data_IF_301505571806
#
_entry.id   IF_301505571806
#
_cell.length_a   1.000
_cell.length_b   1.000
_cell.length_c   1.000
_cell.angle_alpha   90.00
_cell.angle_beta   90.00
_cell.angle_gamma   90.00
#
_symmetry.space_group_name_H-M   'P 1'
#
loop_
_entity.id
_entity.type
_entity.pdbx_description
1 polymer ?
#
# COMPACT_ATOMS: atom_id res chain seq x y z
N UNK A 1 5.18 25.59 3.02
CA UNK A 1 3.61 25.35 2.93
C UNK A 1 3.00 25.13 4.40
N UNK A 2 1.60 25.97 4.43
CA UNK A 2 1.48 25.69 6.15
C UNK A 2 0.97 24.74 6.46
N UNK A 3 0.67 23.48 6.40
CA UNK A 3 0.53 22.24 6.58
C UNK A 3 1.51 20.92 6.60
N UNK A 4 2.90 21.48 6.14
CA UNK A 4 4.20 20.79 6.96
C UNK A 4 5.08 21.21 7.14
N UNK A 5 5.96 20.76 8.02
CA UNK A 5 7.08 21.05 8.03
C UNK A 5 8.48 20.55 7.97
N UNK A 6 9.67 20.84 7.29
CA UNK A 6 11.02 19.96 6.95
C UNK A 6 11.21 19.66 8.58
N UNK A 7 12.09 18.43 8.42
CA UNK A 7 12.19 17.97 9.58
C UNK A 7 13.97 17.10 9.11
N UNK A 8 14.77 17.64 9.72
CA UNK A 8 16.18 17.21 9.92
C UNK A 8 15.86 15.37 9.65
N UNK A 9 16.56 14.68 9.05
CA UNK A 9 16.72 13.06 8.93
C UNK A 9 17.68 13.27 10.31
N UNK A 10 17.03 13.03 11.78
CA UNK A 10 17.52 11.80 12.47
C UNK A 10 18.23 10.92 11.93
N UNK A 11 19.47 9.96 12.50
CA UNK A 11 20.50 9.61 12.12
C UNK A 11 19.89 8.10 11.40
N UNK A 12 20.54 7.82 9.95
CA UNK A 12 20.49 6.55 9.32
C UNK A 12 20.12 5.43 9.70
N UNK A 13 18.84 4.85 9.81
CA UNK A 13 18.11 3.77 10.50
C UNK A 13 19.33 2.95 11.14
N UNK A 14 20.23 2.54 12.01
CA UNK A 14 21.43 1.56 12.18
C UNK A 14 20.50 0.14 11.99
N UNK A 15 20.74 -0.40 10.96
CA UNK A 15 20.13 -1.78 10.34
C UNK A 15 20.64 -2.87 11.74
N UNK A 16 19.35 -2.85 12.78
CA UNK A 16 18.79 -3.98 13.75
C UNK A 16 19.26 -5.11 13.32
N UNK A 17 20.91 -5.33 13.15
CA UNK A 17 21.51 -6.90 13.49
C UNK A 17 20.74 -7.80 14.18
N UNK A 18 19.37 -8.57 14.12
CA UNK A 18 18.76 -9.23 14.51
C UNK A 18 19.88 -10.20 14.69
N UNK A 19 20.36 -10.86 16.12
CA UNK A 19 21.06 -11.87 16.67
C UNK A 19 20.17 -13.42 15.15
N UNK A 20 20.97 -14.39 14.01
CA UNK A 20 20.01 -15.32 14.17
C UNK A 20 20.06 -16.29 15.27
N UNK A 21 18.90 -16.36 15.76
CA UNK A 21 18.33 -17.88 16.52
C UNK A 21 18.09 -18.87 15.47
N UNK A 22 19.58 -19.81 15.52
CA UNK A 22 19.42 -20.78 14.59
C UNK A 22 18.20 -22.00 14.75
N UNK A 23 17.14 -21.87 15.31
CA UNK A 23 16.06 -22.46 15.30
C UNK A 23 14.25 -22.06 14.90
N UNK A 24 14.68 -21.31 13.77
CA UNK A 24 12.93 -21.12 13.32
C UNK A 24 12.84 -21.67 12.17
N UNK A 25 11.52 -22.16 12.26
CA UNK A 25 11.36 -23.41 12.00
C UNK A 25 10.40 -22.77 10.39
N UNK A 26 11.30 -22.08 9.40
CA UNK A 26 11.24 -22.08 7.82
C UNK A 26 10.18 -23.23 6.90
N UNK A 27 9.27 -22.31 6.19
CA UNK A 27 8.86 -23.02 5.49
C UNK A 27 8.26 -22.33 4.39
N UNK A 28 7.69 -22.50 3.33
CA UNK A 28 7.51 -22.11 1.78
C UNK A 28 6.32 -23.32 1.57
N UNK A 29 4.90 -22.51 1.32
CA UNK A 29 4.14 -23.19 0.51
C UNK A 29 3.45 -22.49 -0.27
N UNK A 30 2.97 -23.50 -1.44
CA UNK A 30 2.17 -23.02 -2.88
C UNK A 30 1.03 -23.54 -2.29
N UNK A 31 0.13 -22.12 -2.32
CA UNK A 31 -1.39 -22.66 -2.33
C UNK A 31 -2.35 -22.49 -3.39
N UNK A 32 -2.93 -22.90 -3.62
CA UNK A 32 -4.22 -22.78 -4.32
C UNK A 32 -5.66 -21.94 -3.93
N UNK A 33 -5.86 -20.94 -4.07
CA UNK A 33 -7.23 -20.04 -3.73
C UNK A 33 -8.85 -20.57 -4.59
N UNK A 34 -9.65 -21.62 -4.17
CA UNK A 34 -10.44 -21.65 -4.80
C UNK A 34 -12.04 -21.52 -4.41
N UNK A 35 -12.75 -20.18 -4.73
CA UNK A 35 -13.43 -20.35 -3.92
C UNK A 35 -14.84 -20.90 -3.83
N UNK A 36 -15.66 -21.66 -3.44
CA UNK A 36 -17.24 -21.99 -3.43
C UNK A 36 -18.25 -20.96 -4.33
N UNK A 37 -17.82 -19.92 -4.43
CA UNK A 37 -18.00 -19.32 -5.07
C UNK A 37 -17.90 -17.92 -5.40
N UNK A 38 -17.64 -17.52 -6.88
CA UNK A 38 -16.75 -16.39 -7.53
C UNK A 38 -17.36 -15.14 -7.27
N UNK A 39 -17.17 -14.35 -5.97
CA UNK A 39 -17.92 -12.65 -5.98
C UNK A 39 -16.14 -11.99 -5.70
N UNK A 40 -16.46 -10.27 -6.88
CA UNK A 40 -15.46 -9.82 -6.73
C UNK A 40 -15.77 -9.13 -5.72
N UNK A 41 -14.55 -8.85 -4.59
CA UNK A 41 -14.62 -8.09 -3.57
C UNK A 41 -14.12 -6.59 -4.09
N UNK A 42 -15.08 -5.74 -4.02
CA UNK A 42 -14.53 -4.31 -4.45
C UNK A 42 -14.44 -3.33 -2.71
N UNK A 43 -14.00 -4.21 -1.97
CA UNK A 43 -13.79 -3.27 -0.82
C UNK A 43 -12.34 -2.42 -0.91
N UNK A 44 -12.12 -1.25 0.01
CA UNK A 44 -10.59 -0.51 -0.26
C UNK A 44 -9.33 -0.92 -0.38
N UNK A 45 -9.37 -2.55 1.18
CA UNK A 45 -8.28 -3.36 1.13
C UNK A 45 -8.31 -4.04 -0.09
N UNK A 46 -9.10 -4.93 -0.94
CA UNK A 46 -9.06 -5.25 -2.71
C UNK A 46 -8.84 -4.48 -3.49
N UNK A 47 -9.17 -3.51 -3.62
CA UNK A 47 -8.71 -2.59 -4.97
C UNK A 47 -7.43 -2.14 -4.66
N UNK A 48 -6.97 -1.90 -3.15
CA UNK A 48 -5.46 -1.50 -2.73
C UNK A 48 -4.44 -2.46 -2.92
N UNK A 49 -4.94 -3.71 -3.33
CA UNK A 49 -3.89 -4.52 -3.70
C UNK A 49 -4.26 -5.42 -5.03
N UNK A 50 -5.09 -4.80 -5.92
CA UNK A 50 -5.53 -5.87 -7.08
C UNK A 50 -5.09 -4.09 -8.29
N UNK A 51 -4.82 -3.15 -8.12
CA UNK A 51 -5.05 -2.15 -8.81
C UNK A 51 -3.88 -2.05 -9.24
N UNK A 52 -2.72 -2.10 -8.13
CA UNK A 52 -1.10 -2.10 -8.77
C UNK A 52 -1.08 -3.00 -10.11
N UNK A 53 -1.29 -4.47 -10.02
CA UNK A 53 -1.69 -5.42 -11.24
C UNK A 53 -2.27 -5.34 -12.17
N UNK A 54 -2.97 -4.12 -12.26
CA UNK A 54 -4.31 -3.16 -13.54
C UNK A 54 -3.21 -2.83 -14.35
N UNK A 55 -2.38 -1.64 -14.07
CA UNK A 55 -1.56 -0.59 -13.76
C UNK A 55 -0.20 -1.14 -14.53
N UNK A 56 0.63 -2.00 -13.87
CA UNK A 56 1.28 -3.04 -14.13
C UNK A 56 0.97 -3.82 -15.48
N UNK A 57 1.44 -3.38 -16.41
CA UNK A 57 1.73 -4.82 -17.60
C UNK A 57 2.57 -6.03 -17.28
N UNK A 58 3.74 -5.68 -16.58
CA UNK A 58 4.40 -6.71 -16.23
C UNK A 58 3.83 -8.10 -15.65
N UNK A 59 4.38 -9.11 -16.30
CA UNK A 59 3.70 -10.62 -15.48
C UNK A 59 4.50 -10.72 -14.31
N UNK A 60 5.67 -10.02 -14.07
CA UNK A 60 6.81 -10.14 -13.22
C UNK A 60 6.38 -9.65 -11.80
N UNK A 61 5.27 -8.94 -11.92
CA UNK A 61 4.53 -7.92 -10.37
C UNK A 61 4.38 -9.14 -9.47
N UNK A 62 4.83 -8.39 -8.00
CA UNK A 62 4.80 -8.88 -7.34
C UNK A 62 4.46 -8.57 -6.31
N UNK A 63 3.40 -8.87 -5.49
CA UNK A 63 3.46 -7.88 -3.92
C UNK A 63 3.74 -9.31 -2.92
N UNK A 64 4.27 -8.62 -1.69
CA UNK A 64 4.69 -9.29 -0.45
C UNK A 64 3.63 -9.13 0.63
N UNK A 65 2.73 -9.42 1.20
CA UNK A 65 2.07 -9.07 2.31
C UNK A 65 2.56 -9.54 3.60
N UNK A 66 2.78 -8.99 4.42
CA UNK A 66 3.00 -9.25 5.94
C UNK A 66 1.58 -9.62 6.51
N UNK A 67 1.24 -11.06 7.48
CA UNK A 67 0.10 -11.85 7.67
C UNK A 67 0.67 -12.05 8.77
N UNK A 68 0.18 -11.81 10.24
CA UNK A 68 0.37 -12.00 11.22
C UNK A 68 -1.00 -12.63 12.11
N UNK A 69 -2.08 -12.28 11.47
CA UNK A 69 -3.62 -13.01 12.22
C UNK A 69 -4.48 -13.40 11.62
N UNK A 70 -4.84 -14.87 11.74
CA UNK A 70 -5.31 -15.99 10.88
C UNK A 70 -6.62 -14.94 9.85
N UNK A 71 -7.58 -14.32 10.84
CA UNK A 71 -8.43 -13.72 10.45
C UNK A 71 -8.32 -13.28 8.96
N UNK A 72 -7.25 -11.81 9.10
CA UNK A 72 -6.98 -11.54 8.18
C UNK A 72 -6.16 -12.45 6.70
N UNK A 73 -5.49 -13.50 6.94
CA UNK A 73 -5.43 -14.61 6.07
C UNK A 73 -6.32 -15.26 5.19
N UNK A 74 -7.34 -15.51 6.21
CA UNK A 74 -8.51 -16.11 6.16
C UNK A 74 -8.93 -15.11 4.92
N UNK A 75 -9.55 -13.54 5.46
CA UNK A 75 -10.07 -12.43 4.59
C UNK A 75 -9.21 -12.50 3.15
N UNK A 76 -8.11 -11.95 3.19
CA UNK A 76 -7.41 -12.28 2.02
C UNK A 76 -7.73 -13.09 1.21
N UNK A 77 -7.23 -14.15 1.45
CA UNK A 77 -6.96 -15.63 0.64
C UNK A 77 -8.66 -15.76 -0.03
N UNK A 78 -9.79 -15.43 0.30
CA UNK A 78 -11.17 -15.35 0.00
C UNK A 78 -11.38 -14.17 -0.66
N UNK A 79 -11.02 -13.06 -0.22
CA UNK A 79 -11.82 -11.99 -1.46
C UNK A 79 -10.17 -11.99 -2.53
N UNK A 80 -8.82 -11.37 -2.20
CA UNK A 80 -8.08 -11.49 -3.27
C UNK A 80 -7.27 -12.30 -3.77
N UNK A 81 -6.94 -13.60 -2.59
CA UNK A 81 -5.89 -14.25 -3.21
C UNK A 81 -6.35 -15.07 -4.54
N UNK A 82 -8.00 -15.82 -4.26
CA UNK A 82 -8.62 -16.04 -5.54
C UNK A 82 -8.44 -16.05 -7.17
N UNK A 83 -7.92 -14.07 -7.26
CA UNK A 83 -7.37 -13.81 -8.27
C UNK A 83 -5.91 -13.59 -8.77
N UNK A 84 -5.52 -14.42 -8.23
CA UNK A 84 -4.14 -14.53 -8.55
C UNK A 84 -3.54 -16.46 -9.01
N UNK A 85 -2.77 -16.28 -10.21
CA UNK A 85 -1.88 -17.15 -10.80
C UNK A 85 -1.07 -17.88 -9.89
N UNK A 86 -0.20 -17.04 -8.90
CA UNK A 86 0.67 -17.62 -7.55
C UNK A 86 0.37 -17.25 -6.22
N UNK A 87 0.20 -18.45 -5.53
CA UNK A 87 0.10 -17.59 -4.12
C UNK A 87 1.59 -18.73 -3.68
N UNK A 88 2.36 -17.73 -2.37
CA UNK A 88 3.12 -18.80 -1.82
C UNK A 88 2.67 -18.04 -0.95
N UNK A 89 2.74 -18.95 0.10
CA UNK A 89 2.88 -18.56 1.81
C UNK A 89 4.04 -18.99 2.69
N UNK A 90 4.53 -17.66 3.35
CA UNK A 90 5.32 -18.31 4.23
C UNK A 90 5.75 -18.38 5.44
N UNK A 91 6.01 -19.69 5.90
CA UNK A 91 5.32 -19.98 7.51
C UNK A 91 6.73 -19.93 8.64
N UNK A 92 6.43 -18.93 9.21
CA UNK A 92 7.79 -19.15 10.61
C UNK A 92 7.37 -19.50 11.60
N UNK A 93 7.59 -20.42 12.71
CA UNK A 93 7.29 -21.60 13.42
C UNK A 93 6.09 -21.60 13.41
N UNK A 94 5.50 -22.40 12.08
CA UNK A 94 4.47 -23.20 11.84
C UNK A 94 3.05 -21.92 11.85
N UNK A 95 3.48 -20.63 12.09
CA UNK A 95 2.48 -19.59 11.91
C UNK A 95 2.23 -18.99 10.20
N UNK A 96 1.54 -18.40 10.16
CA UNK A 96 1.80 -17.34 8.34
C UNK A 96 2.54 -16.06 8.66
N UNK A 97 3.25 -15.51 8.55
CA UNK A 97 4.14 -14.80 8.85
C UNK A 97 4.26 -13.77 6.95
N UNK A 98 3.76 -14.37 6.38
CA UNK A 98 3.99 -13.71 4.85
C UNK A 98 3.00 -14.66 3.42
N UNK A 99 2.06 -14.00 2.68
CA UNK A 99 1.51 -13.70 1.87
C UNK A 99 1.88 -12.97 0.32
N UNK A 100 2.50 -13.90 -0.50
CA UNK A 100 3.42 -13.62 -1.60
C UNK A 100 2.28 -13.72 -2.86
N UNK A 101 1.69 -13.04 -3.43
CA UNK A 101 0.82 -12.80 -4.37
C UNK A 101 1.58 -12.71 -5.80
N UNK A 102 1.15 -13.12 -7.09
CA UNK A 102 2.15 -13.20 -8.67
C UNK A 102 0.98 -13.33 -9.58
N UNK A 103 1.04 -12.19 -10.33
CA UNK A 103 0.41 -12.62 -11.37
C UNK A 103 -1.36 -12.52 -11.77
N UNK A 104 -1.60 -11.51 -11.37
CA UNK A 104 -3.54 -11.68 -11.68
C UNK A 104 -3.84 -12.06 -13.07
N UNK A 105 -5.00 -13.13 -12.58
CA UNK A 105 -5.48 -14.14 -13.48
C UNK A 105 -6.07 -13.41 -14.36
N UNK A 106 -6.12 -14.09 -15.85
CA UNK A 106 -6.55 -13.41 -17.01
C UNK A 106 -7.92 -12.58 -16.67
N UNK A 107 -8.55 -13.57 -16.42
CA UNK A 107 -10.20 -13.64 -16.80
C UNK A 107 -10.49 -11.92 -14.91
N UNK A 108 -9.81 -12.08 -14.22
CA UNK A 108 -9.77 -11.49 -13.33
C UNK A 108 -9.63 -9.56 -13.81
N UNK A 109 -8.60 -10.09 -14.21
CA UNK A 109 -7.81 -8.56 -14.62
C UNK A 109 -9.07 -8.05 -15.63
N UNK A 110 -9.00 -8.92 -16.70
CA UNK A 110 -10.12 -7.78 -17.58
C UNK A 110 -11.87 -7.58 -16.71
N UNK A 111 -12.40 -8.42 -15.53
CA UNK A 111 -13.29 -7.90 -14.84
C UNK A 111 -12.78 -6.68 -13.94
N UNK A 112 -11.79 -7.04 -13.38
CA UNK A 112 -11.92 -5.78 -12.34
C UNK A 112 -11.31 -4.26 -13.37
N UNK A 113 -10.86 -4.67 -14.34
CA UNK A 113 -10.81 -3.25 -15.79
C UNK A 113 -11.79 -2.60 -16.00
N UNK A 114 -13.09 -3.61 -16.19
CA UNK A 114 -14.65 -2.96 -16.60
C UNK A 114 -14.61 -2.45 -14.82
N UNK A 115 -15.19 -3.16 -14.16
CA UNK A 115 -15.68 -2.70 -13.35
C UNK A 115 -14.85 -1.33 -12.42
N UNK A 116 -13.85 -1.10 -12.17
CA UNK A 116 -13.25 0.02 -11.55
C UNK A 116 -13.05 1.27 -12.18
N UNK A 117 -12.62 1.14 -13.60
CA UNK A 117 -12.33 2.02 -14.61
C UNK A 117 -13.72 2.33 -15.43
N UNK A 118 -13.99 1.31 -16.52
CA UNK A 118 -15.36 1.68 -17.41
C UNK A 118 -16.87 1.73 -16.91
N UNK A 119 -16.91 1.17 -15.21
CA UNK A 119 -18.16 1.22 -14.42
C UNK A 119 -17.89 2.65 -13.74
N UNK A 120 -16.06 3.21 -13.61
CA UNK A 120 -15.95 4.50 -12.43
C UNK A 120 -16.15 3.82 -11.14
N UNK A 121 -15.91 2.60 -10.72
CA UNK A 121 -15.85 2.21 -9.36
C UNK A 121 -14.73 2.39 -8.20
N UNK A 122 -13.67 3.27 -8.70
CA UNK A 122 -12.78 2.73 -8.11
C UNK A 122 -12.54 3.87 -6.86
N UNK A 123 -12.10 3.07 -6.07
CA UNK A 123 -12.28 4.46 -4.65
C UNK A 123 -11.23 5.20 -4.84
N UNK A 124 -12.05 6.88 -4.23
CA UNK A 124 -11.42 7.92 -4.55
C UNK A 124 -9.66 7.72 -3.77
N UNK A 125 -9.88 7.15 -2.87
CA UNK A 125 -8.66 6.39 -2.00
C UNK A 125 -7.35 5.71 -3.17
N UNK A 126 -7.68 4.78 -3.42
CA UNK A 126 -6.59 4.07 -4.67
C UNK A 126 -6.59 4.81 -6.12
N UNK A 127 -7.81 5.48 -5.95
CA UNK A 127 -7.67 6.69 -7.39
C UNK A 127 -6.16 7.47 -7.47
N UNK A 128 -6.62 8.25 -6.45
CA UNK A 128 -5.60 9.37 -6.37
C UNK A 128 -4.22 8.78 -5.54
N UNK A 129 -4.03 7.51 -4.88
CA UNK A 129 -2.67 7.14 -4.70
C UNK A 129 -2.22 5.95 -5.93
N UNK A 130 -2.48 5.39 -6.72
CA UNK A 130 -2.26 5.19 -8.04
C UNK A 130 -2.12 5.31 -9.61
N UNK A 131 -3.35 6.34 -9.60
CA UNK A 131 -4.21 6.24 -10.85
C UNK A 131 -3.84 8.27 -11.19
N UNK A 132 -3.71 9.12 -10.14
CA UNK A 132 -3.73 10.50 -10.22
C UNK A 132 -2.43 10.58 -11.76
N UNK A 133 -2.13 9.96 -12.39
CA UNK A 133 -1.47 10.44 -13.68
C UNK A 133 -1.65 9.93 -14.72
N UNK A 134 -2.35 10.65 -15.53
CA UNK A 134 -2.53 10.32 -16.74
C UNK A 134 -1.20 10.05 -17.75
N UNK A 135 -0.22 10.30 -17.29
CA UNK A 135 0.96 10.00 -17.51
C UNK A 135 1.21 8.12 -16.75
N UNK A 136 0.91 7.62 -17.42
CA UNK A 136 2.14 6.06 -17.11
C UNK A 136 3.44 6.49 -17.37
N UNK A 137 3.96 7.52 -16.77
CA UNK A 137 5.42 7.52 -16.66
C UNK A 137 5.88 6.39 -16.72
N UNK A 138 7.04 5.69 -17.85
CA UNK A 138 7.52 4.44 -17.53
C UNK A 138 8.74 5.15 -16.00
N UNK A 139 8.67 3.92 -15.60
CA UNK A 139 9.44 3.72 -14.27
C UNK A 139 10.41 4.10 -14.29
N UNK A 140 10.45 5.48 -14.02
CA UNK A 140 11.65 6.16 -14.38
C UNK A 140 12.95 4.98 -13.93
N UNK A 141 13.98 5.07 -14.73
CA UNK A 141 14.86 4.05 -14.79
C UNK A 141 15.55 4.46 -13.78
N UNK A 142 15.85 3.82 -12.44
CA UNK A 142 16.21 3.95 -11.00
C UNK A 142 17.86 3.81 -11.26
N UNK A 143 18.42 3.54 -12.00
CA UNK A 143 20.07 3.40 -12.18
C UNK A 143 20.36 4.73 -12.60
N UNK A 144 19.72 6.07 -12.96
CA UNK A 144 20.41 7.47 -12.79
C UNK A 144 19.27 8.41 -12.50
N UNK A 145 18.64 7.93 -11.46
CA UNK A 145 17.53 8.96 -10.44
C UNK A 145 18.88 9.40 -9.71
N UNK A 146 19.41 11.11 -9.69
CA UNK A 146 19.72 11.56 -8.39
C UNK A 146 18.81 11.78 -7.46
N UNK A 147 18.97 10.87 -6.04
CA UNK A 147 17.66 11.42 -5.13
C UNK A 147 18.75 12.14 -4.03
N UNK A 148 18.17 13.22 -4.14
CA UNK A 148 18.11 14.53 -2.86
C UNK A 148 16.97 14.35 -2.03
N UNK A 149 16.80 13.72 -1.52
CA UNK A 149 15.49 13.62 -0.57
C UNK A 149 15.52 14.30 0.95
N UNK A 150 13.78 15.14 1.33
CA UNK A 150 13.85 15.52 2.61
C UNK A 150 12.54 15.07 2.99
N UNK A 151 12.42 15.00 4.30
CA UNK A 151 11.73 14.51 4.88
C UNK A 151 11.18 15.65 5.42
N UNK A 152 9.59 15.82 5.63
CA UNK A 152 8.16 16.76 6.28
C UNK A 152 7.72 16.03 6.75
N UNK A 153 7.11 16.66 7.70
CA UNK A 153 6.19 16.05 9.10
C UNK A 153 4.37 17.44 8.59
N UNK A 154 3.83 16.12 8.45
CA UNK A 154 2.69 16.64 8.22
C UNK A 154 1.85 17.05 9.52
N UNK A 155 1.31 18.08 9.43
CA UNK A 155 0.31 19.04 10.36
C UNK A 155 -1.22 18.11 9.98
N UNK A 156 -1.35 17.17 11.00
CA UNK A 156 -2.60 16.52 10.46
C UNK A 156 -3.67 17.29 10.96
N UNK A 157 -3.87 18.26 11.74
CA UNK A 157 -5.29 19.15 12.22
C UNK A 157 -5.65 19.93 10.69
N UNK A 158 -4.67 20.33 9.70
CA UNK A 158 -4.70 20.86 8.43
C UNK A 158 -5.84 19.74 7.61
N UNK A 159 -5.52 18.95 7.97
CA UNK A 159 -5.93 17.85 6.67
C UNK A 159 -7.76 17.25 7.55
N UNK A 160 -7.37 16.94 8.55
CA UNK A 160 -9.10 16.58 9.35
C UNK A 160 -9.64 17.68 9.73
N UNK A 161 -9.49 19.21 10.11
CA UNK A 161 -10.73 20.30 10.12
C UNK A 161 -10.85 20.73 8.67
N UNK A 162 -10.81 20.13 7.60
CA UNK A 162 -10.54 20.32 6.23
C UNK A 162 -11.80 19.90 5.62
N UNK A 163 -12.42 18.36 6.04
CA UNK A 163 -13.49 18.25 5.47
C UNK A 163 -14.26 17.33 6.32
N UNK A 164 -15.38 16.88 6.94
CA UNK A 164 -16.26 16.28 7.39
C UNK A 164 -15.96 15.02 7.39
N UNK A 165 -15.29 14.10 8.30
CA UNK A 165 -15.25 13.00 8.53
C UNK A 165 -16.87 11.87 8.33
N UNK A 166 -17.14 11.42 7.36
CA UNK A 166 -18.68 10.45 7.47
C UNK A 166 -18.28 9.02 7.60
N UNK A 167 -18.96 8.83 8.95
CA UNK A 167 -18.77 7.37 9.62
C UNK A 167 -18.75 6.32 8.57
N UNK A 168 -19.55 6.29 7.80
CA UNK A 168 -19.51 5.23 6.35
C UNK A 168 -18.38 5.23 6.25
N UNK A 169 -17.01 5.27 5.96
CA UNK A 169 -15.99 4.96 5.54
C UNK A 169 -15.44 4.04 5.42
N UNK A 170 -15.05 3.16 4.67
CA UNK A 170 -14.48 1.91 3.97
C UNK A 170 -13.03 2.19 5.31
N UNK A 171 -12.89 0.93 6.32
CA UNK A 171 -11.83 1.12 6.93
C UNK A 171 -10.96 -0.35 6.88
N UNK A 172 -11.07 -0.77 5.95
CA UNK A 172 -10.22 -2.55 5.80
C UNK A 172 -9.42 -2.23 5.63
N UNK A 173 -8.51 -1.02 4.62
CA UNK A 173 -7.71 -1.03 4.46
C UNK A 173 -6.40 -0.50 5.77
N UNK A 174 -6.89 0.72 6.26
CA UNK A 174 -6.71 1.29 7.77
C UNK A 174 -6.31 -0.17 8.81
N UNK A 175 -7.47 -1.39 8.88
CA UNK A 175 -7.63 -2.18 10.05
C UNK A 175 -6.75 -2.92 9.67
N UNK A 176 -6.26 -3.46 8.19
CA UNK A 176 -5.27 -4.51 7.48
C UNK A 176 -3.76 -3.92 7.60
N UNK A 177 -3.38 -2.44 7.35
CA UNK A 177 -2.31 -2.07 7.83
C UNK A 177 -1.63 -2.03 9.24
N UNK A 178 -2.62 -1.26 10.13
CA UNK A 178 -2.47 -1.37 11.52
C UNK A 178 -2.33 -2.69 11.60
N UNK A 179 -3.02 -3.62 11.76
CA UNK A 179 -2.68 -5.06 12.62
C UNK A 179 -1.28 -5.98 11.89
N UNK A 180 -1.32 -5.94 10.65
CA UNK A 180 -0.21 -6.71 9.71
C UNK A 180 1.07 -5.18 9.64
N UNK A 181 1.39 -4.19 9.84
CA UNK A 181 2.22 -3.75 9.30
C UNK A 181 3.03 -2.72 10.55
N UNK A 182 1.42 -1.81 10.77
CA UNK A 182 2.30 -1.06 12.10
C UNK A 182 2.63 -1.45 13.45
N UNK A 183 1.43 -2.27 14.01
CA UNK A 183 1.71 -2.94 15.36
C UNK A 183 3.02 -4.03 15.61
N UNK A 184 3.30 -4.66 14.17
CA UNK A 184 4.79 -5.77 14.30
C UNK A 184 5.93 -4.24 13.74
N UNK A 185 5.78 -3.48 13.30
CA UNK A 185 7.05 -2.79 12.29
C UNK A 185 7.26 -1.48 13.36
N UNK A 186 6.18 -0.79 13.68
CA UNK A 186 6.23 0.28 14.15
C UNK A 186 5.81 1.27 13.20
N UNK A 187 5.89 1.25 11.96
CA UNK A 187 5.31 1.93 11.11
C UNK A 187 5.26 1.59 9.64
N UNK A 188 4.39 2.03 9.08
CA UNK A 188 3.69 1.82 7.56
C UNK A 188 4.36 2.63 6.48
N UNK A 189 4.91 1.97 5.71
CA UNK A 189 5.45 2.80 4.13
C UNK A 189 5.55 2.60 3.48
N UNK A 190 4.74 3.82 2.29
CA UNK A 190 3.84 3.53 1.37
C UNK A 190 4.99 4.55 0.48
N UNK A 191 4.59 3.93 -1.22
CA UNK A 191 5.49 4.86 -2.09
C UNK A 191 3.90 5.65 -2.74
N UNK A 192 4.02 6.60 -3.28
CA UNK A 192 2.63 6.93 -3.98
C UNK A 192 2.91 7.12 -5.60
N UNK A 193 1.99 6.88 -6.21
CA UNK A 193 2.49 7.41 -7.84
C UNK A 193 2.12 8.80 -8.52
N UNK A 194 3.16 9.46 -8.92
CA UNK A 194 2.71 10.43 -9.73
C UNK A 194 1.98 11.47 -8.86
N UNK A 195 2.61 11.89 -7.75
CA UNK A 195 2.82 13.14 -6.40
C UNK A 195 3.73 13.78 -6.73
N UNK A 196 3.32 14.97 -7.04
CA UNK A 196 4.16 16.03 -6.60
C UNK A 196 3.81 16.90 -5.51
N UNK A 197 4.78 17.50 -5.06
CA UNK A 197 4.76 18.45 -4.08
C UNK A 197 4.37 19.85 -4.05
N UNK A 198 3.11 20.18 -3.90
CA UNK A 198 2.24 21.04 -4.25
C UNK A 198 0.91 21.36 -3.79
N UNK A 199 0.96 22.76 -3.96
CA UNK A 199 -1.13 22.78 -2.67
C UNK A 199 -2.09 21.83 -2.99
N UNK A 200 -2.25 21.24 -3.95
CA UNK A 200 -3.30 20.43 -3.90
C UNK A 200 -3.41 19.08 -3.24
N UNK A 201 -1.72 18.95 -3.04
CA UNK A 201 -1.63 17.36 -2.29
C UNK A 201 -2.05 17.67 -0.59
N UNK A 202 -2.86 18.81 -0.44
CA UNK A 202 -3.69 18.82 0.80
C UNK A 202 -4.89 18.06 0.48
N UNK A 203 -5.42 18.18 -0.80
CA UNK A 203 -6.97 18.15 -1.08
C UNK A 203 -6.41 16.24 -1.33
N UNK A 204 -5.52 15.72 -1.06
CA UNK A 204 -5.31 14.07 -1.80
C UNK A 204 -6.64 13.27 -0.74
N UNK A 205 -6.73 12.51 -1.28
CA UNK A 205 -7.77 11.63 -0.61
C UNK A 205 -7.07 10.79 -0.01
N UNK A 206 -6.25 10.07 -0.10
CA UNK A 206 -5.65 9.09 0.48
C UNK A 206 -4.56 10.07 1.55
N UNK A 207 -4.03 11.49 1.57
CA UNK A 207 -4.06 11.85 2.59
C UNK A 207 -4.60 12.16 3.67
N UNK A 208 -6.10 12.62 3.25
CA UNK A 208 -7.11 12.22 4.32
C UNK A 208 -7.45 11.05 5.02
N UNK A 209 -7.21 10.65 4.13
CA UNK A 209 -7.91 8.76 4.97
C UNK A 209 -6.74 8.60 5.62
N UNK A 210 -5.29 8.31 5.75
CA UNK A 210 -4.75 8.47 6.66
C UNK A 210 -4.47 9.39 7.67
N UNK A 211 -4.28 10.52 7.63
CA UNK A 211 -4.23 11.59 8.31
C UNK A 211 -5.36 11.27 9.51
N UNK A 212 -6.44 10.64 9.41
CA UNK A 212 -7.46 10.45 9.89
C UNK A 212 -7.09 9.18 11.26
N UNK A 213 -6.61 8.24 10.57
CA UNK A 213 -6.15 7.30 12.13
C UNK A 213 -4.68 7.35 12.30
N UNK A 214 -3.72 8.00 11.53
CA UNK A 214 -2.22 7.74 11.96
C UNK A 214 -2.14 9.12 13.03
N UNK A 215 -1.31 8.82 13.97
CA UNK A 215 -0.64 9.41 15.08
C UNK A 215 0.39 10.78 14.04
N UNK A 216 1.13 10.31 13.19
CA UNK A 216 2.32 11.13 12.60
C UNK A 216 2.37 10.88 11.00
N UNK A 217 2.52 11.34 10.17
CA UNK A 217 2.59 11.14 8.55
C UNK A 217 4.05 11.82 8.36
N UNK A 218 5.31 11.36 7.76
CA UNK A 218 5.75 11.90 7.69
C UNK A 218 6.19 11.43 5.91
N UNK A 219 6.41 12.71 4.93
CA UNK A 219 6.72 12.83 3.77
C UNK A 219 8.27 12.51 3.06
N UNK A 220 8.73 11.63 2.41
CA UNK A 220 10.01 11.69 1.72
C UNK A 220 9.55 12.63 0.09
N UNK A 221 10.08 14.00 -0.20
CA UNK A 221 10.45 14.27 -1.21
C UNK A 221 11.66 14.25 -2.24
N UNK A 222 11.49 14.29 -3.09
CA UNK A 222 13.02 14.36 -3.76
C UNK A 222 12.84 15.67 -4.78
N UNK A 223 13.74 17.16 -3.71
CA UNK A 223 13.87 17.95 -3.73
C UNK A 223 14.39 18.61 -5.27
N UNK A 224 14.93 17.47 -6.22
CA UNK A 224 15.11 17.65 -7.69
C UNK A 224 14.12 18.08 -8.76
N UNK A 225 13.37 17.28 -8.23
CA UNK A 225 12.09 17.45 -9.29
C UNK A 225 10.37 17.50 -8.46
N UNK A 226 10.76 17.88 -7.20
CA UNK A 226 9.06 18.05 -5.94
C UNK A 226 8.54 16.28 -6.48
N UNK A 227 9.06 15.61 -6.38
CA UNK A 227 8.20 13.94 -6.98
C UNK A 227 7.93 13.70 -4.97
N UNK A 228 7.09 13.37 -4.50
CA UNK A 228 6.63 12.75 -3.48
C UNK A 228 6.90 11.08 -3.61
N UNK A 229 8.06 10.54 -2.80
CA UNK A 229 8.70 9.55 -3.43
C UNK A 229 8.54 8.44 -2.14
N UNK A 230 7.94 8.49 -0.62
CA UNK A 230 7.11 8.11 0.50
C UNK A 230 6.40 8.63 1.20
N UNK A 231 5.58 8.05 2.11
CA UNK A 231 4.94 8.35 3.47
C UNK A 231 5.27 7.22 3.84
N UNK A 232 5.50 7.50 5.36
CA UNK A 232 5.80 6.48 6.83
C UNK A 232 5.08 7.17 7.53
N UNK A 233 4.42 6.75 7.76
CA UNK A 233 2.93 6.14 8.88
C UNK A 233 3.01 5.98 10.09
N UNK A 234 2.88 6.71 11.26
CA UNK A 234 3.30 6.06 12.87
C UNK A 234 1.58 6.30 13.22
#
# INVERSE_FOLDING_TARGET
>A
MRWMKEIEQSEPIKGIIVPREDSTNFKIKKETSTPAIYTYDLSLLSQWIIVPFLLNTSQDHVIQLPIHYKDDYLLLMKTVGIHFDTIKVIYIDDKVDEVILKGLKLESKKEFQTILFTKEKIHPVVRDFYVKSNHITPKENLFHVILNVKQFELDLTEFVNGREFSTDQDTSLWNFLQRNFLEKYGEINLAPEGWDLEDELLYSETLHYFCTFARNIYMYVNIINNKVRGLKII
#
